data_IF_591620047659
#
_entry.id   IF_591620047659
#
_cell.length_a   1.000
_cell.length_b   1.000
_cell.length_c   1.000
_cell.angle_alpha   90.00
_cell.angle_beta   90.00
_cell.angle_gamma   90.00
#
_symmetry.space_group_name_H-M   'P 1'
#
loop_
_entity.id
_entity.type
_entity.pdbx_description
1 polymer ?
#
# COMPACT_ATOMS: atom_id res chain seq x y z
N UNK A 1 13.18 33.21 31.50
CA UNK A 1 12.84 31.83 31.40
C UNK A 1 12.63 31.40 29.57
N UNK A 2 13.29 31.15 28.85
CA UNK A 2 12.86 30.60 27.21
C UNK A 2 12.15 29.40 27.55
N UNK A 3 10.71 29.37 27.58
CA UNK A 3 9.90 28.45 27.06
C UNK A 3 10.04 27.51 25.63
N UNK A 4 11.13 26.47 25.67
CA UNK A 4 11.37 25.54 24.53
C UNK A 4 9.76 25.11 23.93
N UNK A 5 9.22 25.94 23.14
CA UNK A 5 8.00 24.87 22.47
C UNK A 5 8.88 23.58 21.99
N UNK A 6 8.50 22.55 22.43
CA UNK A 6 8.94 21.32 21.75
C UNK A 6 8.27 20.72 20.71
N UNK A 7 8.87 21.38 18.96
CA UNK A 7 7.87 20.69 17.98
C UNK A 7 8.53 19.74 17.34
N UNK A 8 7.24 18.41 18.19
CA UNK A 8 7.90 17.33 17.78
C UNK A 8 7.11 17.02 16.28
N UNK A 9 8.31 17.53 15.17
CA UNK A 9 8.64 17.09 13.87
C UNK A 9 8.64 15.59 13.93
N UNK A 10 7.44 14.89 13.27
CA UNK A 10 7.36 13.33 13.16
C UNK A 10 7.87 13.38 11.71
N UNK A 11 9.30 13.16 11.93
CA UNK A 11 10.34 13.12 10.81
C UNK A 11 9.95 11.82 9.85
N UNK A 12 9.55 11.35 9.39
CA UNK A 12 9.09 9.76 8.72
C UNK A 12 8.46 8.54 9.21
N UNK A 13 7.75 7.57 9.16
CA UNK A 13 7.32 6.95 9.78
C UNK A 13 8.57 5.72 9.74
N UNK A 14 9.10 5.28 10.51
CA UNK A 14 10.29 4.16 10.81
C UNK A 14 9.55 3.33 9.74
N UNK A 15 10.33 2.60 9.07
CA UNK A 15 10.48 1.27 7.68
C UNK A 15 9.59 0.51 8.92
N UNK A 16 9.78 -0.21 9.85
CA UNK A 16 9.35 -1.11 10.46
C UNK A 16 7.25 -0.89 10.66
N UNK A 17 7.32 0.36 11.30
CA UNK A 17 6.30 0.70 11.88
C UNK A 17 5.36 0.49 10.61
N UNK A 18 5.33 1.50 9.34
CA UNK A 18 4.61 1.13 8.40
C UNK A 18 4.27 -0.28 8.24
N UNK A 19 5.27 -0.84 7.95
CA UNK A 19 5.20 -2.57 7.85
C UNK A 19 4.34 -3.01 9.07
N UNK A 20 4.66 -3.15 10.02
CA UNK A 20 3.66 -2.93 11.13
C UNK A 20 2.37 -3.00 10.92
N UNK A 21 2.14 -1.87 10.53
CA UNK A 21 0.61 -1.23 10.39
C UNK A 21 0.02 -1.89 8.65
N UNK A 22 1.07 -2.22 7.80
CA UNK A 22 0.59 -2.63 6.76
C UNK A 22 -0.13 -4.19 7.09
N UNK A 23 0.41 -5.13 7.97
CA UNK A 23 0.18 -6.54 8.53
C UNK A 23 -1.10 -6.49 8.99
N UNK A 24 -0.67 -5.39 9.93
CA UNK A 24 -2.25 -5.68 11.27
C UNK A 24 -3.32 -5.19 9.91
N UNK A 25 -2.78 -4.12 9.14
CA UNK A 25 -4.36 -3.80 8.09
C UNK A 25 -5.10 -4.95 7.84
N UNK A 26 -3.62 -5.62 6.92
CA UNK A 26 -4.33 -6.93 6.41
C UNK A 26 -4.52 -8.56 7.35
N UNK A 27 -3.97 -8.52 8.24
CA UNK A 27 -4.76 -9.32 9.27
C UNK A 27 -6.32 -9.18 9.68
N UNK A 28 -6.34 -7.76 10.11
CA UNK A 28 -7.83 -7.10 9.79
C UNK A 28 -8.93 -7.09 8.98
N UNK A 29 -8.27 -6.93 8.15
CA UNK A 29 -9.07 -7.22 6.62
C UNK A 29 -9.48 -8.89 6.59
N UNK A 30 -8.41 -9.91 6.81
CA UNK A 30 -9.19 -11.08 6.52
C UNK A 30 -9.62 -11.96 7.50
N UNK A 31 -9.94 -11.14 8.76
CA UNK A 31 -10.78 -11.75 9.77
C UNK A 31 -12.01 -11.15 9.41
N UNK A 32 -12.31 -9.83 9.15
CA UNK A 32 -13.67 -9.21 9.15
C UNK A 32 -14.23 -9.95 7.84
N UNK A 33 -13.65 -9.80 6.55
CA UNK A 33 -13.91 -10.58 5.60
C UNK A 33 -14.54 -12.41 5.84
N UNK A 34 -13.71 -13.20 6.63
CA UNK A 34 -14.00 -14.16 7.14
C UNK A 34 -14.97 -14.54 8.01
N UNK A 35 -15.03 -13.47 8.50
CA UNK A 35 -16.00 -13.08 9.90
C UNK A 35 -17.65 -13.23 9.32
N UNK A 36 -17.92 -12.31 8.36
CA UNK A 36 -18.89 -11.78 7.42
C UNK A 36 -19.06 -12.73 6.62
N UNK A 37 -18.49 -13.55 5.83
CA UNK A 37 -18.49 -14.78 5.03
C UNK A 37 -18.99 -15.96 5.90
N UNK A 38 -18.54 -16.08 6.97
CA UNK A 38 -19.45 -17.27 8.05
C UNK A 38 -20.27 -17.08 8.14
N UNK A 39 -20.79 -15.70 8.77
CA UNK A 39 -22.21 -15.22 9.59
C UNK A 39 -23.17 -15.43 8.02
N UNK A 40 -22.72 -15.13 6.98
CA UNK A 40 -23.45 -15.57 6.03
C UNK A 40 -24.11 -16.75 5.90
N UNK A 41 -22.56 -17.52 5.36
CA UNK A 41 -22.38 -19.31 5.18
C UNK A 41 -23.22 -20.01 6.28
N UNK A 42 -22.98 -19.79 7.21
CA UNK A 42 -22.79 -20.59 8.59
C UNK A 42 -22.00 -22.14 8.60
N UNK A 43 -20.97 -21.66 7.19
CA UNK A 43 -20.10 -23.59 6.81
C UNK A 43 -18.52 -22.36 7.01
N UNK A 44 -17.29 -23.62 7.50
CA UNK A 44 -16.13 -23.13 7.54
C UNK A 44 -15.35 -23.61 6.40
N UNK A 45 -15.99 -24.66 5.21
CA UNK A 45 -15.64 -24.72 3.89
C UNK A 45 -15.63 -23.83 3.17
N UNK A 46 -16.63 -23.07 3.08
CA UNK A 46 -17.37 -21.93 2.38
C UNK A 46 -16.62 -20.90 2.35
N UNK A 47 -16.43 -20.82 3.85
CA UNK A 47 -15.91 -19.33 4.13
C UNK A 47 -14.45 -19.09 3.76
N UNK A 48 -13.56 -20.61 4.22
CA UNK A 48 -12.48 -20.73 3.55
C UNK A 48 -11.97 -20.45 2.46
N UNK A 49 -12.68 -21.06 1.07
CA UNK A 49 -12.89 -21.29 0.11
C UNK A 49 -12.66 -19.55 -0.71
N UNK A 50 -13.76 -18.87 -0.05
CA UNK A 50 -14.16 -17.52 -0.18
C UNK A 50 -13.48 -16.53 0.44
N UNK A 51 -12.77 -16.64 1.49
CA UNK A 51 -11.35 -15.67 1.95
C UNK A 51 -10.14 -15.82 0.79
N UNK A 52 -9.56 -16.95 0.85
CA UNK A 52 -8.43 -17.66 -0.03
C UNK A 52 -8.88 -17.09 -1.55
N UNK A 53 -10.02 -17.26 -2.25
CA UNK A 53 -10.09 -16.58 -3.44
C UNK A 53 -10.21 -15.49 -3.68
N UNK A 54 -10.67 -14.83 -2.78
CA UNK A 54 -10.80 -13.13 -2.55
C UNK A 54 -9.72 -12.53 -2.60
N UNK A 55 -8.75 -13.22 -1.58
CA UNK A 55 -7.26 -12.45 -1.69
C UNK A 55 -6.52 -13.13 -2.95
N UNK A 56 -6.71 -13.90 -3.64
CA UNK A 56 -5.83 -14.60 -4.66
C UNK A 56 -6.23 -13.73 -6.07
N UNK A 57 -7.70 -13.60 -6.27
CA UNK A 57 -8.03 -12.53 -7.13
C UNK A 57 -7.28 -10.94 -7.08
N UNK A 58 -7.68 -10.50 -6.04
CA UNK A 58 -7.12 -9.25 -5.45
C UNK A 58 -5.54 -9.46 -5.90
N UNK A 59 -4.68 -9.87 -5.86
CA UNK A 59 -2.89 -10.42 -6.23
C UNK A 59 -3.30 -10.20 -7.75
N UNK A 60 -3.70 -10.92 -8.48
CA UNK A 60 -3.88 -11.09 -9.68
C UNK A 60 -4.61 -9.59 -10.32
N UNK A 61 -5.64 -9.10 -10.07
CA UNK A 61 -6.26 -7.89 -10.17
C UNK A 61 -5.12 -6.38 -9.86
N UNK A 62 -4.23 -6.76 -8.55
CA UNK A 62 -3.27 -5.59 -8.46
C UNK A 62 -1.91 -5.72 -9.15
N UNK A 63 -1.47 -6.71 -9.85
CA UNK A 63 -0.54 -6.78 -11.39
C UNK A 63 -1.31 -6.35 -12.47
N UNK A 64 -2.18 -6.66 -12.69
CA UNK A 64 -2.87 -6.19 -14.27
C UNK A 64 -3.26 -4.82 -14.19
N UNK A 65 -3.76 -4.38 -12.90
CA UNK A 65 -4.48 -3.19 -12.82
C UNK A 65 -2.69 -2.11 -12.79
N UNK A 66 -1.62 -2.41 -11.67
CA UNK A 66 -0.26 -1.91 -11.93
C UNK A 66 -0.16 -1.81 -13.18
N UNK A 67 0.23 -3.06 -13.92
CA UNK A 67 1.02 -3.29 -15.32
C UNK A 67 -0.16 -2.25 -16.66
N UNK A 68 -1.54 -2.24 -16.41
CA UNK A 68 -2.33 -1.17 -17.06
C UNK A 68 -2.19 0.04 -16.96
N UNK A 69 -1.41 0.58 -15.65
CA UNK A 69 -1.37 1.78 -15.27
C UNK A 69 0.15 2.69 -15.77
N UNK A 70 0.86 1.35 -15.98
CA UNK A 70 2.19 1.30 -16.09
C UNK A 70 2.50 1.99 -17.64
N UNK A 71 1.35 0.95 -18.83
CA UNK A 71 1.56 1.82 -19.82
C UNK A 71 0.10 2.44 -20.16
N UNK A 72 0.12 3.61 -18.83
CA UNK A 72 -0.49 4.70 -19.41
C UNK A 72 0.97 6.07 -19.07
N UNK A 73 0.92 6.75 -19.96
CA UNK A 73 2.19 8.01 -19.32
C UNK A 73 1.86 8.81 -18.98
N UNK A 74 0.20 9.17 -18.12
CA UNK A 74 -0.56 9.79 -17.28
C UNK A 74 0.39 10.24 -16.03
N UNK A 75 1.07 11.41 -15.95
CA UNK A 75 1.79 11.90 -15.02
C UNK A 75 3.32 12.22 -14.43
N UNK A 76 3.92 11.63 -15.72
CA UNK A 76 5.24 11.45 -15.73
C UNK A 76 6.19 12.88 -15.91
N UNK A 77 6.35 13.43 -15.09
CA UNK A 77 7.09 14.39 -15.10
C UNK A 77 8.30 13.91 -16.21
N UNK A 78 9.08 14.32 -17.38
CA UNK A 78 10.43 14.08 -17.73
C UNK A 78 11.19 15.27 -17.44
N UNK A 79 11.85 14.74 -16.41
CA UNK A 79 13.02 15.78 -15.77
C UNK A 79 14.21 15.76 -17.06
N UNK A 80 13.86 16.50 -17.76
CA UNK A 80 15.01 17.03 -19.00
C UNK A 80 16.16 17.59 -18.10
N UNK A 81 17.35 16.39 -17.42
CA UNK A 81 18.04 17.17 -17.28
C UNK A 81 18.82 17.25 -18.36
N UNK A 82 18.90 19.10 -18.55
CA UNK A 82 20.11 19.81 -19.26
C UNK A 82 21.24 19.58 -18.28
N UNK A 83 22.13 19.15 -18.46
CA UNK A 83 23.19 18.79 -17.72
C UNK A 83 23.60 19.88 -18.83
N UNK A 84 23.96 20.91 -17.74
CA UNK A 84 25.05 22.45 -18.18
C UNK A 84 25.89 21.61 -18.86
N UNK A 85 26.40 21.57 -19.62
CA UNK A 85 27.72 21.25 -20.93
C UNK A 85 28.80 22.27 -20.59
N UNK A 86 29.57 21.89 -19.70
CA UNK A 86 30.50 22.89 -19.51
C UNK A 86 30.34 24.19 -20.12
N UNK A 87 30.35 24.90 -19.06
CA UNK A 87 31.77 26.43 -19.08
C UNK A 87 32.39 25.67 -17.68
N UNK A 88 33.73 25.57 -18.40
CA UNK A 88 34.75 26.48 -19.69
C UNK A 88 34.68 27.76 -19.58
N UNK A 89 35.33 27.69 -18.06
CA UNK A 89 36.75 28.88 -17.37
C UNK A 89 36.61 28.24 -15.74
#
# INVERSE_FOLDING_TARGET
MKNKNIECAYIGEMKRRSWLKSITWRIIGIVILGLISWLITHDWEQTSVITISFHAVRLVLYYFHERWWDNREWGRIKVTGQLEKGEGI
#
